data_IF_218480461253
#
_entry.id   IF_218480461253
#
_cell.length_a   1.000
_cell.length_b   1.000
_cell.length_c   1.000
_cell.angle_alpha   90.00
_cell.angle_beta   90.00
_cell.angle_gamma   90.00
#
_symmetry.space_group_name_H-M   'P 1'
#
loop_
_entity.id
_entity.type
_entity.pdbx_description
1 polymer ?
#
# COMPACT_ATOMS: atom_id res chain seq x y z
N UNK A 1 6.81 17.48 -7.69
CA UNK A 1 7.16 17.06 -6.29
C UNK A 1 7.95 17.79 -5.22
N UNK A 2 7.58 18.46 -4.31
CA UNK A 2 8.51 19.20 -3.54
C UNK A 2 9.67 18.64 -2.33
N UNK A 3 10.23 18.03 -3.41
CA UNK A 3 11.61 17.65 -2.24
C UNK A 3 12.74 17.99 -2.06
N UNK A 4 12.42 20.03 -2.47
CA UNK A 4 13.44 20.46 -2.38
C UNK A 4 14.31 21.05 -1.00
N UNK A 5 13.10 20.61 -0.18
CA UNK A 5 14.01 20.80 1.01
C UNK A 5 14.53 19.63 2.07
N UNK A 6 15.21 18.35 1.07
CA UNK A 6 15.78 17.44 1.41
C UNK A 6 16.53 17.53 0.67
N UNK A 7 17.38 17.69 -0.60
CA UNK A 7 17.83 17.79 -1.72
C UNK A 7 19.44 17.72 -1.35
N UNK A 8 20.35 17.43 -0.03
CA UNK A 8 21.17 17.57 0.27
C UNK A 8 21.77 16.78 0.79
N UNK A 9 21.31 14.98 0.34
CA UNK A 9 21.71 13.59 0.94
C UNK A 9 21.81 12.65 0.15
N UNK A 10 22.24 11.54 0.88
CA UNK A 10 21.95 10.22 0.53
C UNK A 10 20.58 9.67 -0.01
N UNK A 11 19.72 10.63 0.65
CA UNK A 11 18.09 10.57 1.36
C UNK A 11 17.67 10.72 -0.31
N UNK A 12 17.95 10.96 -1.75
CA UNK A 12 17.37 12.04 -2.45
C UNK A 12 16.54 10.37 -3.29
N UNK A 13 17.61 9.06 -3.38
CA UNK A 13 17.36 7.99 -4.19
C UNK A 13 16.58 7.59 -3.08
N UNK A 14 16.07 7.30 -1.47
CA UNK A 14 14.67 6.72 -0.93
C UNK A 14 13.59 7.65 -1.05
N UNK A 15 13.59 8.89 -1.38
CA UNK A 15 12.36 9.99 -1.94
C UNK A 15 11.93 9.65 -3.18
N UNK A 16 12.85 9.04 -4.22
CA UNK A 16 12.36 8.64 -5.13
C UNK A 16 12.01 7.25 -5.21
N UNK A 17 12.61 6.50 -4.35
CA UNK A 17 12.30 5.17 -4.40
C UNK A 17 10.77 5.00 -3.35
N UNK A 18 10.25 5.93 -2.86
CA UNK A 18 9.06 6.31 -1.84
C UNK A 18 8.02 6.82 -3.10
N UNK A 19 8.69 7.71 -4.53
CA UNK A 19 7.60 8.26 -5.81
C UNK A 19 7.23 7.16 -6.25
N UNK A 20 7.78 6.37 -6.87
CA UNK A 20 7.97 4.81 -7.49
C UNK A 20 6.83 4.41 -6.65
N UNK A 21 6.88 3.71 -5.27
CA UNK A 21 5.95 3.28 -4.59
C UNK A 21 4.93 3.95 -4.75
N UNK A 22 4.59 5.01 -4.50
CA UNK A 22 3.24 5.84 -5.02
C UNK A 22 2.38 5.85 -6.00
N UNK A 23 3.53 5.75 -7.34
CA UNK A 23 2.71 5.36 -8.23
C UNK A 23 2.31 4.31 -8.50
N UNK A 24 3.26 3.03 -8.47
CA UNK A 24 2.81 1.32 -8.40
C UNK A 24 1.36 1.61 -7.81
N UNK A 25 1.12 1.81 -6.17
CA UNK A 25 0.02 1.95 -5.67
C UNK A 25 -1.15 2.84 -6.40
N UNK A 26 -0.92 3.71 -7.05
CA UNK A 26 -2.06 4.68 -7.29
C UNK A 26 -2.60 3.65 -8.85
N UNK A 27 -1.57 2.70 -9.51
CA UNK A 27 -1.72 2.43 -10.60
C UNK A 27 -2.52 0.81 -10.69
N UNK A 28 -2.36 0.30 -9.03
CA UNK A 28 -2.93 -0.75 -8.72
C UNK A 28 -4.47 -0.35 -8.07
N UNK A 29 -4.34 0.88 -7.33
CA UNK A 29 -5.57 1.13 -6.88
C UNK A 29 -6.58 1.49 -7.70
N UNK A 30 -6.26 1.65 -9.09
CA UNK A 30 -6.90 2.24 -10.38
C UNK A 30 -7.22 0.79 -10.43
N UNK A 31 -6.53 -0.22 -10.83
CA UNK A 31 -6.98 -1.59 -11.61
C UNK A 31 -7.80 -2.27 -10.60
N UNK A 32 -7.52 -2.04 -9.73
CA UNK A 32 -8.57 -2.58 -8.19
C UNK A 32 -10.17 -1.89 -8.45
N UNK A 33 -9.86 -0.83 -8.97
CA UNK A 33 -11.21 -0.21 -9.54
C UNK A 33 -12.07 -0.46 -10.27
N UNK A 34 -10.93 -0.67 -11.66
CA UNK A 34 -11.35 -1.66 -12.95
C UNK A 34 -12.25 -2.80 -12.48
N UNK A 35 -11.45 -3.82 -11.79
CA UNK A 35 -12.19 -4.86 -11.46
C UNK A 35 -13.28 -4.41 -10.45
N UNK A 36 -13.58 -3.76 -9.70
CA UNK A 36 -14.60 -3.64 -8.94
C UNK A 36 -15.59 -3.13 -9.90
N UNK A 37 -15.49 -2.85 -11.09
CA UNK A 37 -16.58 -2.37 -11.74
C UNK A 37 -16.92 -3.82 -12.80
N UNK A 38 -16.49 -4.56 -12.81
CA UNK A 38 -17.07 -6.31 -13.36
C UNK A 38 -18.11 -6.77 -13.11
N UNK A 39 -18.81 -7.42 -13.68
CA UNK A 39 -20.05 -7.88 -13.50
C UNK A 39 -20.27 -8.54 -11.86
N UNK A 40 -18.78 -9.96 -11.87
CA UNK A 40 -18.57 -10.85 -11.23
C UNK A 40 -18.48 -9.92 -9.67
N UNK A 41 -17.84 -8.80 -9.59
CA UNK A 41 -17.33 -8.47 -8.48
C UNK A 41 -18.74 -7.72 -8.34
N UNK A 42 -20.02 -7.16 -9.01
CA UNK A 42 -21.05 -6.19 -8.68
C UNK A 42 -21.70 -7.48 -7.94
N UNK A 43 -21.79 -8.89 -8.54
CA UNK A 43 -22.75 -9.66 -8.35
C UNK A 43 -22.27 -10.27 -6.54
N UNK A 44 -21.23 -10.67 -6.66
CA UNK A 44 -20.50 -10.29 -5.26
C UNK A 44 -21.07 -9.40 -4.41
N UNK A 45 -20.44 -8.17 -4.74
CA UNK A 45 -20.85 -7.09 -3.89
C UNK A 45 -22.59 -7.12 -3.04
N UNK A 46 -23.33 -7.35 -3.76
CA UNK A 46 -24.70 -7.67 -3.62
C UNK A 46 -24.85 -8.80 -2.80
N UNK A 47 -24.61 -10.13 -2.96
CA UNK A 47 -24.18 -11.39 -1.95
C UNK A 47 -23.45 -11.07 -0.88
N UNK A 48 -22.72 -10.43 -0.55
CA UNK A 48 -22.07 -10.31 0.37
C UNK A 48 -22.17 -9.32 1.84
N UNK A 49 -23.56 -9.01 1.92
CA UNK A 49 -24.08 -7.80 2.69
C UNK A 49 -25.01 -8.56 3.86
N UNK A 50 -25.04 -10.13 3.78
CA UNK A 50 -25.23 -11.30 4.22
C UNK A 50 -24.27 -12.05 5.51
N UNK A 51 -23.20 -12.36 5.34
CA UNK A 51 -22.62 -12.90 5.61
C UNK A 51 -21.09 -12.27 5.87
N UNK A 52 -20.09 -12.66 6.80
CA UNK A 52 -18.41 -12.21 6.59
C UNK A 52 -17.65 -13.31 5.72
N UNK A 53 -17.85 -12.81 4.24
CA UNK A 53 -17.25 -13.72 3.17
C UNK A 53 -15.72 -13.40 3.02
N UNK A 54 -14.59 -14.38 3.07
CA UNK A 54 -13.47 -13.75 2.49
C UNK A 54 -12.96 -13.03 1.40
N UNK A 55 -13.87 -13.29 0.58
CA UNK A 55 -13.57 -12.06 -0.77
C UNK A 55 -14.31 -11.02 -0.40
N UNK A 56 -14.77 -10.53 0.48
CA UNK A 56 -15.46 -9.37 0.87
C UNK A 56 -13.81 -8.53 1.55
N UNK A 57 -13.74 -9.19 2.59
CA UNK A 57 -12.14 -8.66 3.28
C UNK A 57 -11.07 -8.36 2.07
N UNK A 58 -11.09 -9.46 1.08
CA UNK A 58 -10.20 -8.95 -0.06
C UNK A 58 -10.47 -7.79 -0.63
N UNK A 59 -11.42 -7.92 -0.78
CA UNK A 59 -12.06 -6.21 -1.24
C UNK A 59 -12.54 -5.18 -0.37
N UNK A 60 -12.39 -5.20 0.34
CA UNK A 60 -12.21 -4.06 1.27
C UNK A 60 -10.66 -3.39 1.50
N UNK A 61 -9.98 -4.40 1.90
CA UNK A 61 -8.55 -4.10 2.22
C UNK A 61 -7.90 -3.75 0.79
N UNK A 62 -7.89 -4.73 -0.05
CA UNK A 62 -7.11 -4.31 -1.45
C UNK A 62 -7.52 -3.21 -2.35
N UNK A 63 -8.84 -2.30 -1.80
CA UNK A 63 -9.37 -0.64 -2.03
C UNK A 63 -8.35 0.14 -0.73
N UNK A 64 -8.73 -0.45 0.06
CA UNK A 64 -8.23 0.65 0.98
C UNK A 64 -6.92 0.51 1.55
N UNK A 65 -6.27 -0.25 1.54
CA UNK A 65 -4.61 -0.76 1.23
C UNK A 65 -4.08 -0.07 0.35
N UNK A 66 -4.51 0.30 -1.05
CA UNK A 66 -4.03 0.72 -2.55
C UNK A 66 -4.15 1.89 -1.99
N UNK A 67 -4.75 2.63 -1.70
CA UNK A 67 -5.26 3.96 -1.85
C UNK A 67 -5.08 4.75 -0.65
N UNK A 68 -4.25 3.80 0.98
CA UNK A 68 -3.86 4.72 1.99
C UNK A 68 -2.31 5.29 1.60
N UNK A 69 -1.97 3.93 1.07
CA UNK A 69 0.39 4.01 1.08
C UNK A 69 0.31 5.35 0.24
N UNK A 70 -0.38 6.00 -0.95
CA UNK A 70 0.38 6.87 -1.92
C UNK A 70 -0.25 8.62 -1.16
N UNK A 71 -1.69 8.41 -0.62
CA UNK A 71 -2.31 9.53 0.06
C UNK A 71 -1.08 9.70 1.10
N UNK A 72 -0.64 8.66 2.45
CA UNK A 72 0.19 8.96 3.05
C UNK A 72 1.59 9.62 3.20
N UNK A 73 2.27 9.28 1.78
CA UNK A 73 3.24 9.57 1.26
C UNK A 73 3.10 11.43 1.20
N UNK A 74 2.08 11.67 0.13
CA UNK A 74 1.73 13.05 -0.29
C UNK A 74 1.27 14.19 0.76
N UNK A 75 0.52 13.44 1.91
CA UNK A 75 0.25 14.43 2.72
C UNK A 75 2.00 14.21 3.89
N UNK A 76 2.58 13.35 4.12
CA UNK A 76 3.78 13.45 4.86
C UNK A 76 4.62 14.58 4.16
N UNK A 77 5.02 14.35 2.67
CA UNK A 77 5.77 15.46 1.83
C UNK A 77 5.32 16.80 1.66
N UNK A 78 3.93 17.35 2.07
CA UNK A 78 3.42 18.85 2.41
C UNK A 78 3.58 19.12 3.78
N UNK A 79 3.68 18.11 4.76
CA UNK A 79 2.97 18.69 5.70
C UNK A 79 4.00 18.30 7.46
N UNK A 80 5.62 17.47 6.82
CA UNK A 80 6.83 17.48 7.63
C UNK A 80 7.83 18.20 6.91
N UNK A 81 8.25 18.59 8.21
CA UNK A 81 9.52 20.05 7.92
C UNK A 81 10.88 19.39 8.18
N UNK A 82 10.87 17.87 8.35
CA UNK A 82 12.14 17.04 8.19
C UNK A 82 11.86 15.94 8.26
N UNK A 83 13.11 14.88 7.39
CA UNK A 83 12.90 13.14 7.49
C UNK A 83 12.41 12.50 8.41
N UNK A 84 12.86 13.13 9.65
CA UNK A 84 12.07 12.53 11.27
C UNK A 84 11.09 12.46 11.02
N UNK A 85 10.71 13.84 10.85
CA UNK A 85 8.60 13.72 11.01
C UNK A 85 8.45 13.26 10.23
N UNK A 86 8.74 13.28 8.24
CA UNK A 86 8.51 12.47 7.74
C UNK A 86 7.93 10.87 7.53
N UNK A 87 9.29 10.37 8.03
CA UNK A 87 8.83 8.97 8.52
C UNK A 87 8.28 8.51 9.63
N UNK A 88 8.19 9.38 11.05
CA UNK A 88 7.62 9.19 11.76
C UNK A 88 5.69 9.38 11.44
N UNK A 89 5.67 10.45 10.85
CA UNK A 89 4.37 10.34 10.01
C UNK A 89 3.23 9.31 9.09
N UNK A 90 4.45 8.75 8.58
CA UNK A 90 4.07 7.67 7.32
C UNK A 90 3.88 6.39 8.41
N UNK A 91 5.51 6.07 9.31
CA UNK A 91 5.27 4.71 9.65
C UNK A 91 3.88 4.72 10.93
N UNK A 92 3.71 5.80 11.52
CA UNK A 92 2.08 5.56 12.59
C UNK A 92 0.95 6.19 11.37
N UNK A 93 0.91 6.32 10.25
CA UNK A 93 -0.33 6.77 9.63
C UNK A 93 -0.53 5.35 8.96
N UNK A 94 0.22 4.23 8.81
CA UNK A 94 -0.05 3.22 7.59
C UNK A 94 -0.31 2.22 8.29
N UNK A 95 -1.17 1.02 8.15
CA UNK A 95 -1.23 -0.39 9.05
C UNK A 95 -0.84 -1.11 7.94
N UNK A 96 -0.18 -2.09 8.18
CA UNK A 96 0.65 -3.44 7.24
C UNK A 96 -1.04 -4.10 6.93
N UNK A 97 -0.86 -4.41 5.39
CA UNK A 97 -2.46 -5.13 4.94
C UNK A 97 -2.18 -6.52 5.50
N UNK A 98 -3.15 -7.24 5.86
CA UNK A 98 -3.06 -8.53 6.73
C UNK A 98 -3.11 -9.66 6.23
N UNK A 99 -2.07 -10.62 6.25
CA UNK A 99 -1.96 -11.78 5.68
C UNK A 99 -3.28 -12.62 5.73
N UNK A 100 -4.16 -12.67 7.09
CA UNK A 100 -5.29 -13.26 7.24
C UNK A 100 -6.16 -13.02 5.87
N UNK A 101 -6.29 -12.01 5.23
CA UNK A 101 -7.05 -11.49 4.07
C UNK A 101 -6.76 -12.10 3.32
N UNK A 102 -5.07 -12.58 2.69
CA UNK A 102 -4.76 -12.90 1.93
C UNK A 102 -5.13 -14.27 1.96
N UNK A 103 -4.82 -15.02 3.08
CA UNK A 103 -4.80 -16.65 3.07
C UNK A 103 -6.28 -17.01 2.89
N UNK A 104 -7.10 -16.29 4.11
CA UNK A 104 -8.51 -16.83 3.81
C UNK A 104 -9.05 -16.91 2.25
N UNK A 105 -8.70 -15.81 1.42
CA UNK A 105 -9.22 -15.40 -0.17
C UNK A 105 -8.77 -16.39 -0.97
N UNK A 106 -7.67 -17.02 -0.78
CA UNK A 106 -6.85 -17.70 -1.83
C UNK A 106 -7.47 -19.20 -1.72
N UNK A 107 -7.68 -19.61 0.05
CA UNK A 107 -8.14 -20.93 0.30
C UNK A 107 -9.90 -20.94 -0.50
N UNK A 108 -10.41 -19.97 -0.29
CA UNK A 108 -11.51 -19.53 -0.85
C UNK A 108 -11.70 -20.15 -2.24
N UNK A 109 -10.73 -19.07 -3.29
CA UNK A 109 -10.78 -19.68 -4.27
C UNK A 109 -10.20 -21.01 -4.67
N UNK A 110 -9.14 -21.12 -3.91
CA UNK A 110 -8.76 -23.03 -4.25
C UNK A 110 -9.99 -23.71 -4.25
N UNK A 111 -10.94 -23.55 -2.79
CA UNK A 111 -11.66 -24.58 -2.82
C UNK A 111 -13.22 -24.50 -4.59
N UNK A 112 -13.49 -23.13 -4.23
CA UNK A 112 -14.51 -23.18 -5.39
C UNK A 112 -14.10 -22.76 -6.90
N UNK A 113 -13.09 -23.44 -7.38
CA UNK A 113 -12.42 -23.31 -8.58
C UNK A 113 -12.78 -21.43 -8.93
N UNK A 114 -13.14 -20.37 -8.21
CA UNK A 114 -13.17 -19.65 -8.46
C UNK A 114 -12.03 -18.53 -9.67
N UNK A 115 -11.84 -18.96 -10.79
CA UNK A 115 -10.86 -18.55 -11.46
C UNK A 115 -10.77 -17.15 -12.36
N UNK A 116 -11.81 -16.33 -11.67
CA UNK A 116 -12.11 -15.07 -12.70
C UNK A 116 -11.41 -13.48 -11.99
N UNK A 117 -12.01 -13.08 -12.04
CA UNK A 117 -11.83 -11.44 -11.46
C UNK A 117 -11.28 -11.69 -10.31
N UNK A 118 -11.52 -12.18 -8.79
CA UNK A 118 -11.03 -12.48 -7.64
C UNK A 118 -9.65 -13.11 -7.75
N UNK A 119 -9.17 -14.05 -8.52
CA UNK A 119 -7.57 -13.65 -8.62
C UNK A 119 -6.77 -13.15 -9.05
N UNK A 120 -6.86 -11.92 -9.81
CA UNK A 120 -6.22 -11.32 -10.43
C UNK A 120 -6.70 -10.14 -8.95
N UNK A 121 -8.11 -9.70 -8.02
CA UNK A 121 -7.95 -9.30 -6.91
C UNK A 121 -7.08 -9.85 -6.10
N UNK A 122 -6.74 -10.93 -5.64
CA UNK A 122 -5.64 -11.25 -4.95
C UNK A 122 -4.48 -11.31 -5.15
N UNK A 123 -4.19 -11.51 -6.36
CA UNK A 123 -2.80 -10.98 -6.97
C UNK A 123 -2.11 -9.53 -6.60
N UNK A 124 -3.19 -8.83 -7.18
CA UNK A 124 -3.27 -7.84 -6.50
C UNK A 124 -2.62 -6.87 -5.08
N UNK A 125 -3.33 -7.55 -4.10
CA UNK A 125 -3.67 -7.82 -2.78
C UNK A 125 -2.29 -8.25 -2.29
N UNK A 126 -1.54 -9.03 -2.75
CA UNK A 126 -0.27 -9.48 -2.50
C UNK A 126 1.19 -9.08 -3.04
N UNK A 127 0.39 -8.30 -4.43
CA UNK A 127 1.93 -6.93 -5.01
C UNK A 127 1.55 -5.94 -3.73
N UNK A 128 0.31 -5.59 -2.90
CA UNK A 128 0.21 -4.54 -1.94
C UNK A 128 0.91 -5.19 -0.85
N UNK A 129 0.61 -5.85 -0.21
CA UNK A 129 1.90 -6.25 1.00
C UNK A 129 3.19 -6.52 0.95
N UNK A 130 3.97 -6.37 -0.31
CA UNK A 130 5.30 -6.20 -0.78
C UNK A 130 5.50 -4.39 -1.00
N UNK A 131 4.71 -3.91 -1.78
CA UNK A 131 5.20 -2.63 -1.43
C UNK A 131 5.21 -1.87 -0.04
N UNK A 132 3.80 -2.30 0.96
CA UNK A 132 4.29 -2.08 2.45
C UNK A 132 5.58 -2.33 2.61
N UNK A 133 6.19 -3.36 2.75
CA UNK A 133 7.61 -3.96 3.08
C UNK A 133 8.29 -3.64 2.67
N UNK A 134 8.46 -2.99 1.02
CA UNK A 134 9.19 -2.36 0.68
C UNK A 134 9.19 -0.50 0.86
N UNK A 135 8.28 -0.08 1.73
CA UNK A 135 8.10 1.27 2.19
C UNK A 135 8.85 1.52 3.60
N UNK A 136 7.82 0.44 4.29
CA UNK A 136 8.88 0.60 5.88
C UNK A 136 10.51 -0.16 5.43
N UNK A 137 11.02 -0.78 4.61
CA UNK A 137 12.81 -0.72 4.41
C UNK A 137 13.06 0.69 3.47
N UNK A 138 12.41 1.27 3.39
CA UNK A 138 12.92 2.78 2.80
C UNK A 138 12.88 3.41 3.74
N UNK A 139 11.74 3.50 4.60
CA UNK A 139 11.94 4.43 5.64
C UNK A 139 12.67 4.15 6.58
N UNK A 140 13.20 3.24 7.22
CA UNK A 140 14.19 2.79 7.92
C UNK A 140 15.70 3.07 7.66
N UNK A 141 15.91 3.07 6.01
CA UNK A 141 16.80 3.78 5.38
C UNK A 141 16.76 5.21 5.85
N UNK A 142 15.56 5.64 5.36
CA UNK A 142 15.47 7.42 5.44
C UNK A 142 16.00 7.79 7.02
N UNK A 143 15.47 6.96 7.82
CA UNK A 143 15.73 7.17 9.29
C UNK A 143 17.18 7.12 9.79
N UNK A 144 17.70 6.18 8.98
CA UNK A 144 19.07 5.71 9.38
C UNK A 144 20.23 6.83 8.44
N UNK A 145 19.73 7.49 7.68
CA UNK A 145 20.90 8.65 6.84
C UNK A 145 20.49 10.32 8.00
N UNK A 146 19.30 10.11 8.63
CA UNK A 146 19.20 11.03 9.49
C UNK A 146 20.34 10.93 10.71
N UNK A 147 20.17 9.73 11.18
CA UNK A 147 21.31 8.94 12.61
C UNK A 147 22.43 9.26 12.31
N UNK A 148 22.93 8.96 11.21
CA UNK A 148 24.74 9.32 10.63
C UNK A 148 25.04 10.27 10.80
N UNK A 149 24.05 11.37 10.27
CA UNK A 149 24.76 12.46 10.22
C UNK A 149 24.73 12.88 11.55
N UNK A 150 23.45 13.13 12.35
CA UNK A 150 23.90 13.42 14.17
C UNK A 150 25.17 13.08 14.68
N UNK A 151 25.66 11.40 14.32
CA UNK A 151 26.70 10.80 14.86
C UNK A 151 28.36 11.57 14.29
N UNK A 152 27.98 12.93 12.92
CA UNK A 152 28.91 13.26 12.26
C UNK A 152 28.86 14.69 12.86
N UNK A 153 28.38 15.09 14.16
CA UNK A 153 28.56 16.27 14.20
C UNK A 153 29.24 16.78 15.78
#
# INVERSE_FOLDING_TARGET
>A
MYWDIYIDTDAEEFFKELDNISIEAKDMFSEFKAINLEPAAIELSKNVHTNEHPLKQLYIHGRIDTDDLPLKIAEAGRDCESITEFVGYIDKGITDPELAVFDNAYNYIQQYDDNGTFRDMLRLYHETMKLYKRTRRVLKLLDSTVTARIEHI
#
